data_IF_923891482514
#
_entry.id   IF_923891482514
#
_cell.length_a   1.000
_cell.length_b   1.000
_cell.length_c   1.000
_cell.angle_alpha   90.00
_cell.angle_beta   90.00
_cell.angle_gamma   90.00
#
_symmetry.space_group_name_H-M   'P 1'
#
loop_
_entity.id
_entity.type
_entity.pdbx_description
1 polymer ?
#
# COMPACT_ATOMS: atom_id res chain seq x y z
N UNK A 1 11.60 13.33 10.01
CA UNK A 1 12.17 12.07 9.97
C UNK A 1 12.23 11.24 8.83
N UNK A 2 13.57 10.67 8.28
CA UNK A 2 13.92 9.64 7.85
C UNK A 2 13.34 8.49 7.35
N UNK A 3 13.49 7.79 6.65
CA UNK A 3 13.09 6.55 6.23
C UNK A 3 13.05 5.36 7.42
N UNK A 4 14.03 5.06 7.69
CA UNK A 4 14.38 4.12 8.56
C UNK A 4 13.73 4.85 9.95
N UNK A 5 13.35 5.90 9.87
CA UNK A 5 12.98 6.23 11.83
C UNK A 5 11.49 6.09 11.63
N UNK A 6 10.65 6.22 10.59
CA UNK A 6 9.04 5.85 10.11
C UNK A 6 8.98 4.34 9.76
N UNK A 7 9.90 3.30 9.56
CA UNK A 7 10.11 2.43 9.57
C UNK A 7 9.85 1.82 11.56
N UNK A 8 10.95 2.71 11.92
CA UNK A 8 11.00 2.19 13.40
C UNK A 8 9.57 2.47 14.33
N UNK A 9 8.82 3.48 13.68
CA UNK A 9 8.33 4.56 14.30
C UNK A 9 6.91 3.07 14.40
N UNK A 10 6.15 2.64 13.08
CA UNK A 10 5.45 1.91 12.78
C UNK A 10 5.73 0.66 13.18
N UNK A 11 7.17 0.33 12.96
CA UNK A 11 7.36 -1.80 14.12
C UNK A 11 7.39 -1.28 15.13
N UNK A 12 7.58 -0.29 15.95
CA UNK A 12 6.81 -0.28 17.33
C UNK A 12 5.59 0.09 17.60
N UNK A 13 4.56 0.44 16.92
CA UNK A 13 3.27 0.43 17.04
C UNK A 13 2.43 -0.76 16.65
N UNK A 14 2.88 -1.54 15.98
CA UNK A 14 2.63 -2.87 15.50
C UNK A 14 3.11 -4.05 16.36
N UNK A 15 4.22 -3.41 17.25
CA UNK A 15 4.41 -4.20 18.78
C UNK A 15 6.04 -5.19 17.59
N UNK A 16 6.42 -4.50 16.69
CA UNK A 16 7.32 -5.84 15.84
C UNK A 16 8.95 -5.18 15.83
N UNK A 17 9.63 -5.83 15.88
CA UNK A 17 11.26 -5.54 16.20
C UNK A 17 11.37 -5.40 14.23
N UNK A 18 12.31 -4.34 14.20
CA UNK A 18 12.89 -4.23 12.48
C UNK A 18 13.42 -5.52 12.33
N UNK A 19 14.19 -6.52 13.00
CA UNK A 19 14.15 -7.98 12.39
C UNK A 19 13.13 -8.56 11.69
N UNK A 20 12.38 -8.58 12.63
CA UNK A 20 10.83 -9.20 12.21
C UNK A 20 10.07 -8.46 10.89
N UNK A 21 10.69 -7.54 10.92
CA UNK A 21 10.13 -6.83 9.17
C UNK A 21 10.84 -6.88 8.25
N UNK A 22 12.57 -6.69 8.33
CA UNK A 22 13.10 -7.47 7.65
C UNK A 22 13.00 -8.90 6.80
N UNK A 23 12.79 -9.46 7.90
CA UNK A 23 12.78 -11.05 7.39
C UNK A 23 11.49 -11.54 6.89
N UNK A 24 10.32 -10.31 7.22
CA UNK A 24 8.54 -10.67 6.47
C UNK A 24 8.78 -10.17 5.53
N UNK A 25 9.29 -9.08 5.64
CA UNK A 25 9.83 -8.47 3.20
C UNK A 25 10.85 -9.22 2.81
N UNK A 26 11.32 -10.04 3.25
CA UNK A 26 12.45 -11.04 2.54
C UNK A 26 13.66 -10.09 2.51
N UNK A 27 14.04 -9.05 3.32
CA UNK A 27 15.41 -8.44 3.05
C UNK A 27 16.11 -8.89 4.16
N UNK A 28 17.91 -8.75 4.24
CA UNK A 28 18.53 -8.43 5.15
C UNK A 28 18.02 -7.56 6.11
N UNK A 29 18.24 -7.35 7.45
CA UNK A 29 18.30 -6.26 8.25
C UNK A 29 19.37 -5.12 8.12
N UNK A 30 20.20 -4.99 7.95
CA UNK A 30 21.56 -4.56 7.49
C UNK A 30 21.22 -3.64 6.30
N UNK A 31 20.05 -4.41 5.44
CA UNK A 31 19.98 -3.44 4.38
C UNK A 31 19.10 -1.88 4.80
N UNK A 32 17.97 -2.41 5.55
CA UNK A 32 17.24 -1.04 6.18
C UNK A 32 17.61 -0.17 7.07
N UNK A 33 19.08 -1.00 7.28
CA UNK A 33 20.14 0.31 8.46
C UNK A 33 20.74 1.33 7.52
N UNK A 34 21.01 0.62 6.30
CA UNK A 34 22.10 1.55 5.01
C UNK A 34 20.51 2.53 4.57
N UNK A 35 19.50 2.42 4.77
CA UNK A 35 18.96 3.33 4.08
C UNK A 35 18.51 4.94 4.48
N UNK A 36 19.51 5.08 5.61
CA UNK A 36 19.82 6.10 5.70
C UNK A 36 20.72 7.57 4.90
N UNK A 37 21.61 6.40 4.20
CA UNK A 37 22.50 6.86 3.54
C UNK A 37 22.82 6.36 1.83
N UNK A 38 22.19 5.17 2.16
CA UNK A 38 21.49 4.65 0.28
C UNK A 38 20.67 4.70 0.18
N UNK A 39 20.16 5.41 -0.82
CA UNK A 39 18.64 5.06 -1.69
C UNK A 39 18.31 3.68 -1.81
N UNK A 40 17.11 3.10 -1.01
CA UNK A 40 16.36 1.42 -1.21
C UNK A 40 16.01 1.36 -2.71
N UNK A 41 16.35 0.17 -2.87
CA UNK A 41 15.76 -0.02 -4.14
C UNK A 41 13.99 0.07 -4.29
N UNK A 42 13.14 0.44 -5.50
CA UNK A 42 11.96 0.67 -5.60
C UNK A 42 11.37 -1.00 -4.64
N UNK A 43 11.77 -2.06 -4.98
CA UNK A 43 11.70 -3.44 -4.65
C UNK A 43 11.57 -3.81 -3.23
N UNK A 44 12.94 -3.12 -2.99
CA UNK A 44 13.10 -3.83 -1.40
C UNK A 44 12.17 -2.27 -0.48
N UNK A 45 11.92 -1.22 -1.41
CA UNK A 45 11.11 -0.34 -0.14
C UNK A 45 9.28 -0.66 -0.67
N UNK A 46 8.76 -1.40 -1.54
CA UNK A 46 7.86 -1.56 -1.88
C UNK A 46 7.53 -2.62 -0.50
N UNK A 47 8.43 -4.00 -0.83
CA UNK A 47 8.22 -5.31 0.31
C UNK A 47 7.92 -4.31 1.61
N UNK A 48 8.54 -4.03 2.59
CA UNK A 48 8.31 -3.16 3.45
C UNK A 48 7.43 -2.57 3.60
N UNK A 49 6.80 -1.58 2.87
CA UNK A 49 5.18 -1.05 2.65
C UNK A 49 4.13 -1.70 2.91
N UNK A 50 4.85 -3.03 2.20
CA UNK A 50 3.33 -3.92 1.95
C UNK A 50 3.31 -4.69 3.47
N UNK A 51 4.67 -4.82 3.99
CA UNK A 51 4.47 -5.68 5.72
C UNK A 51 4.43 -4.29 6.78
N UNK A 52 4.59 -3.18 6.15
CA UNK A 52 4.07 -2.26 6.87
C UNK A 52 2.88 -1.91 6.58
N UNK A 53 2.03 -2.04 5.91
CA UNK A 53 0.72 -2.16 5.51
C UNK A 53 0.24 -0.16 5.39
N UNK A 54 1.53 0.56 4.62
CA UNK A 54 1.70 1.63 4.28
C UNK A 54 2.09 2.24 2.78
N UNK A 55 1.67 3.49 2.42
CA UNK A 55 2.56 3.77 1.39
C UNK A 55 3.69 3.72 1.17
N UNK A 56 4.63 3.64 -0.01
CA UNK A 56 6.03 3.95 -0.47
C UNK A 56 5.94 5.41 -0.31
N UNK A 57 5.48 6.28 -0.40
CA UNK A 57 5.46 7.61 0.21
C UNK A 57 5.34 8.04 1.36
N UNK A 58 5.11 7.34 2.41
CA UNK A 58 4.49 7.43 3.93
C UNK A 58 6.32 7.11 3.78
N UNK A 59 6.93 6.10 3.77
CA UNK A 59 8.14 5.80 3.97
C UNK A 59 9.26 6.93 3.42
N UNK A 60 9.07 7.59 2.23
CA UNK A 60 9.64 8.48 1.84
C UNK A 60 9.62 9.86 2.39
N UNK A 61 8.41 9.88 3.04
CA UNK A 61 8.20 11.34 3.45
C UNK A 61 7.54 12.42 2.55
N UNK A 62 7.12 11.92 1.49
CA UNK A 62 6.69 12.77 0.66
C UNK A 62 4.71 13.02 0.81
N UNK A 63 4.49 12.18 2.11
CA UNK A 63 3.09 12.35 2.60
C UNK A 63 3.33 12.40 4.36
N UNK A 64 2.49 12.78 4.94
CA UNK A 64 2.38 12.38 6.61
C UNK A 64 1.31 11.65 6.93
N UNK A 65 0.21 11.37 5.92
CA UNK A 65 -0.85 10.63 5.80
C UNK A 65 -0.03 8.63 6.11
N UNK A 66 0.10 7.99 7.12
CA UNK A 66 -0.39 6.57 7.13
C UNK A 66 -1.14 5.66 6.15
N UNK A 67 -1.34 6.49 4.98
CA UNK A 67 -2.28 5.92 4.01
C UNK A 67 -2.10 4.42 3.52
N UNK A 68 -2.63 3.29 3.60
CA UNK A 68 -2.09 2.07 3.11
C UNK A 68 -1.86 1.34 1.73
N UNK A 69 -1.12 0.88 1.58
CA UNK A 69 -0.95 0.55 0.45
C UNK A 69 -1.92 0.20 -0.48
N UNK A 70 -1.85 1.77 -1.28
CA UNK A 70 -3.01 1.90 -2.60
C UNK A 70 -2.42 0.42 -3.35
N UNK A 71 -2.90 -0.58 -3.47
CA UNK A 71 -2.69 -1.92 -4.45
C UNK A 71 -2.81 -1.07 -6.33
N UNK A 72 -1.99 -1.42 -6.36
CA UNK A 72 -2.17 -0.99 -8.47
C UNK A 72 -3.07 -1.14 -8.86
N UNK A 73 -3.84 -2.86 -8.24
CA UNK A 73 -5.11 -2.66 -8.71
C UNK A 73 -6.63 -1.56 -8.00
N UNK A 74 -6.40 -1.14 -6.93
CA UNK A 74 -7.26 -0.14 -6.13
C UNK A 74 -7.21 1.27 -7.22
N UNK A 75 -5.90 1.41 -7.33
CA UNK A 75 -5.67 2.72 -8.65
C UNK A 75 -6.41 2.17 -9.60
N UNK A 76 -6.62 0.80 -10.98
CA UNK A 76 -7.37 0.72 -11.59
C UNK A 76 -8.61 0.60 -11.33
N UNK A 77 -9.29 0.44 -10.40
CA UNK A 77 -10.59 -0.35 -10.04
C UNK A 77 -11.18 1.66 -9.59
N UNK A 78 -10.44 2.54 -9.09
CA UNK A 78 -10.85 3.87 -9.43
C UNK A 78 -10.83 4.49 -10.34
N UNK A 79 -9.72 4.16 -11.50
CA UNK A 79 -10.38 4.66 -12.51
C UNK A 79 -11.10 4.11 -13.49
N UNK A 80 -11.36 2.98 -13.09
CA UNK A 80 -12.55 2.23 -14.04
C UNK A 80 -14.30 2.82 -13.42
N UNK A 81 -13.67 3.25 -11.88
CA UNK A 81 -15.12 3.75 -11.62
C UNK A 81 -15.29 5.18 -11.81
N UNK A 82 -14.21 5.86 -11.90
CA UNK A 82 -14.11 7.08 -13.14
C UNK A 82 -14.59 7.36 -13.77
N UNK A 83 -14.38 6.30 -14.77
CA UNK A 83 -15.08 6.21 -16.19
C UNK A 83 -16.81 6.19 -15.85
N UNK A 84 -17.25 5.71 -14.86
CA UNK A 84 -18.86 5.61 -14.51
C UNK A 84 -19.42 6.77 -13.82
N UNK A 85 -19.83 7.83 -14.02
CA UNK A 85 -20.29 8.95 -13.36
C UNK A 85 -21.51 8.81 -13.30
N UNK A 86 -22.49 8.76 -14.07
CA UNK A 86 -24.08 7.91 -13.99
C UNK A 86 -24.42 7.10 -14.11
N UNK A 87 -25.30 6.32 -13.07
CA UNK A 87 -26.28 5.56 -13.32
C UNK A 87 -27.56 5.58 -13.69
N UNK A 88 -28.79 5.08 -14.90
CA UNK A 88 -29.98 5.48 -15.15
C UNK A 88 -29.85 7.04 -15.12
N UNK A 89 -28.72 8.08 -15.42
CA UNK A 89 -29.30 9.31 -15.51
C UNK A 89 -29.40 10.08 -14.52
N UNK A 90 -28.57 9.60 -13.28
CA UNK A 90 -28.66 9.97 -12.15
C UNK A 90 -27.19 9.45 -11.73
N UNK A 91 -26.20 10.67 -10.69
CA UNK A 91 -25.21 10.47 -10.24
C UNK A 91 -24.79 9.08 -9.31
N UNK A 92 -23.71 8.64 -9.12
CA UNK A 92 -23.96 7.61 -8.66
C UNK A 92 -23.44 8.03 -7.41
N UNK A 93 -24.32 7.46 -6.37
CA UNK A 93 -23.83 7.83 -4.44
C UNK A 93 -22.56 7.32 -4.15
N UNK A 94 -21.98 7.45 -3.06
CA UNK A 94 -20.35 7.62 -2.07
C UNK A 94 -20.89 5.47 -1.84
N UNK A 95 -22.41 5.34 -1.76
CA UNK A 95 -22.55 4.35 -0.94
C UNK A 95 -22.37 3.25 -2.27
N UNK A 96 -22.84 3.46 -3.16
CA UNK A 96 -23.40 2.98 -4.61
C UNK A 96 -21.20 2.90 -5.17
N UNK A 97 -20.95 3.70 -4.92
CA UNK A 97 -19.68 3.72 -5.48
C UNK A 97 -18.46 2.36 -4.60
N UNK A 98 -18.88 2.85 -3.45
CA UNK A 98 -18.36 2.00 -2.60
C UNK A 98 -18.17 0.15 -3.06
N UNK A 99 -19.67 -0.35 -3.01
CA UNK A 99 -20.53 -1.21 -3.36
C UNK A 99 -20.19 -1.84 -4.63
N UNK A 100 -19.94 -0.56 -5.67
CA UNK A 100 -19.32 -1.06 -7.10
C UNK A 100 -17.89 -1.78 -7.17
N UNK A 101 -17.08 -0.57 -5.82
CA UNK A 101 -15.51 -1.02 -5.70
C UNK A 101 -15.53 -2.35 -4.89
N UNK A 102 -16.22 -2.74 -4.06
CA UNK A 102 -16.00 -4.13 -3.77
C UNK A 102 -16.65 -5.01 -4.27
N UNK A 103 -17.24 -5.06 -5.23
CA UNK A 103 -18.10 -5.97 -6.68
C UNK A 103 -16.51 -6.06 -7.52
N UNK A 104 -15.94 -5.45 -8.36
CA UNK A 104 -14.77 -5.20 -9.01
C UNK A 104 -13.75 -6.18 -8.17
N UNK A 105 -13.17 -5.41 -6.82
CA UNK A 105 -12.52 -6.45 -6.41
C UNK A 105 -12.45 -7.77 -6.36
N UNK A 106 -13.73 -8.21 -6.08
CA UNK A 106 -14.17 -9.52 -5.69
C UNK A 106 -13.86 -10.22 -6.64
N UNK A 107 -14.27 -9.63 -7.96
CA UNK A 107 -14.33 -10.04 -9.61
C UNK A 107 -12.91 -10.44 -9.68
N UNK A 108 -11.75 -9.64 -9.79
CA UNK A 108 -10.53 -9.45 -10.12
C UNK A 108 -9.83 -11.00 -9.03
N UNK A 109 -10.10 -10.32 -7.51
CA UNK A 109 -8.99 -11.78 -6.89
C UNK A 109 -9.96 -12.87 -7.55
N UNK A 110 -10.70 -13.31 -7.82
CA UNK A 110 -11.68 -15.00 -8.32
C UNK A 110 -10.92 -14.90 -9.80
N UNK A 111 -10.40 -13.74 -10.41
CA UNK A 111 -9.72 -14.27 -11.92
C UNK A 111 -8.46 -14.43 -11.07
N UNK A 112 -7.64 -14.39 -10.65
CA UNK A 112 -6.72 -14.47 -10.10
C UNK A 112 -6.12 -16.48 -9.65
N UNK A 113 -7.18 -16.47 -9.11
CA UNK A 113 -7.17 -17.86 -7.95
C UNK A 113 -7.51 -19.17 -9.68
N UNK A 114 -7.57 -18.71 -10.20
CA UNK A 114 -7.75 -19.58 -11.31
C UNK A 114 -7.05 -19.29 -12.49
N UNK A 115 -5.89 -18.68 -12.08
CA UNK A 115 -4.52 -18.81 -13.10
C UNK A 115 -2.93 -19.49 -11.96
#
# INVERSE_FOLDING_TARGET
MTTIERIKKISKERGWSLQKVAEKAGIGINSIYRWNTKTPSTASLQAVADVLDVSVDYLLGKTEKEEPVNDTRDMEVEEALNSVRMYQGKPISDAQRETMKGIIRAYLDAQDKNE
#
